data_IF_250867822700
#
_entry.id   IF_250867822700
#
_cell.length_a   1.000
_cell.length_b   1.000
_cell.length_c   1.000
_cell.angle_alpha   90.00
_cell.angle_beta   90.00
_cell.angle_gamma   90.00
#
_symmetry.space_group_name_H-M   'P 1'
#
loop_
_entity.id
_entity.type
_entity.pdbx_description
1 polymer ?
#
# COMPACT_ATOMS: atom_id res chain seq x y z
N UNK A 1 20.29 3.78 1.32
CA UNK A 1 19.24 4.38 1.74
C UNK A 1 17.85 4.56 0.36
N UNK A 2 18.20 5.60 -0.32
CA UNK A 2 17.53 5.60 -1.64
C UNK A 2 16.46 4.49 -1.93
N UNK A 3 17.73 3.29 -2.54
CA UNK A 3 16.88 2.01 -2.66
C UNK A 3 16.12 1.45 -2.15
N UNK A 4 16.21 0.87 -0.63
CA UNK A 4 15.16 1.29 -0.07
C UNK A 4 14.21 1.87 0.32
N UNK A 5 13.88 3.16 0.38
CA UNK A 5 13.04 4.24 0.20
C UNK A 5 12.12 4.12 -1.20
N UNK A 6 13.19 3.88 -2.34
CA UNK A 6 11.89 4.06 -3.53
C UNK A 6 11.34 2.56 -3.51
N UNK A 7 11.78 1.74 -2.66
CA UNK A 7 10.99 0.38 -2.46
C UNK A 7 9.78 0.71 -1.62
N UNK A 8 9.94 1.01 -0.33
CA UNK A 8 8.67 1.20 0.48
C UNK A 8 7.95 2.19 -0.48
N UNK A 9 8.32 3.43 -1.27
CA UNK A 9 7.07 4.14 -1.45
C UNK A 9 6.10 3.18 -2.88
N UNK A 10 7.26 2.49 -3.30
CA UNK A 10 6.48 1.70 -4.93
C UNK A 10 5.52 1.21 -4.29
N UNK A 11 6.07 -0.20 -3.08
CA UNK A 11 4.65 -0.55 -2.37
C UNK A 11 3.85 0.20 -1.63
N UNK A 12 3.57 1.07 -1.18
CA UNK A 12 2.98 2.27 -0.69
C UNK A 12 2.03 2.34 -1.89
N UNK A 13 2.28 3.12 -3.35
CA UNK A 13 1.79 3.66 -4.15
C UNK A 13 0.79 1.99 -4.71
N UNK A 14 1.40 0.67 -5.01
CA UNK A 14 0.83 -0.42 -5.20
C UNK A 14 -0.66 -0.61 -4.71
N UNK A 15 -0.51 -0.08 -3.33
CA UNK A 15 -1.71 -0.62 -2.37
C UNK A 15 -2.90 0.32 -2.28
N UNK A 16 -1.80 1.23 -2.60
CA UNK A 16 -3.27 2.89 -2.83
C UNK A 16 -3.95 2.72 -4.00
N UNK A 17 -3.05 2.03 -5.12
CA UNK A 17 -3.98 1.69 -6.45
C UNK A 17 -4.87 0.75 -6.06
N UNK A 18 -4.83 -0.26 -5.56
CA UNK A 18 -5.13 -1.65 -5.23
C UNK A 18 -6.70 -1.26 -4.49
N UNK A 19 -6.39 0.01 -3.43
CA UNK A 19 -7.78 0.17 -3.03
C UNK A 19 -8.46 1.11 -3.24
N UNK A 20 -8.02 1.97 -4.41
CA UNK A 20 -8.78 2.74 -5.37
C UNK A 20 -9.34 1.68 -6.32
N UNK A 21 -8.95 1.35 -7.05
CA UNK A 21 -9.20 0.02 -7.62
C UNK A 21 -11.13 -0.79 -6.84
N UNK A 22 -10.36 -1.17 -5.48
CA UNK A 22 -11.37 -1.72 -5.02
C UNK A 22 -12.85 -1.17 -4.41
N UNK A 23 -12.40 0.52 -3.96
CA UNK A 23 -13.33 1.19 -3.62
C UNK A 23 -14.39 2.12 -4.85
N UNK A 24 -14.00 2.10 -5.80
CA UNK A 24 -14.21 2.59 -6.99
C UNK A 24 -14.64 1.81 -8.09
N UNK A 25 -14.22 0.43 -8.34
CA UNK A 25 -14.90 -0.48 -8.62
C UNK A 25 -15.22 -1.51 -8.81
N UNK A 26 -15.44 -1.76 -7.15
CA UNK A 26 -15.77 -3.08 -6.70
C UNK A 26 -17.15 -3.32 -6.92
N UNK A 27 -18.11 -2.08 -6.91
CA UNK A 27 -19.72 -2.21 -6.36
C UNK A 27 -20.12 -2.15 -8.08
N UNK A 28 -19.31 -1.94 -9.04
CA UNK A 28 -19.75 -2.17 -10.29
C UNK A 28 -20.11 -3.07 -10.80
N UNK A 29 -18.97 -4.24 -10.32
CA UNK A 29 -18.74 -5.39 -11.06
C UNK A 29 -20.16 -6.38 -10.18
N UNK A 30 -21.55 -6.69 -10.56
CA UNK A 30 -22.18 -7.64 -10.17
C UNK A 30 -21.94 -8.79 -9.82
N UNK A 31 -20.66 -9.36 -10.64
CA UNK A 31 -20.77 -10.91 -10.29
C UNK A 31 -19.72 -11.10 -9.22
N UNK A 32 -19.22 -10.30 -8.74
CA UNK A 32 -18.17 -10.43 -7.84
C UNK A 32 -19.11 -10.28 -6.31
N UNK A 33 -18.59 -10.74 -5.18
CA UNK A 33 -19.07 -10.33 -3.97
C UNK A 33 -18.24 -9.91 -3.40
N UNK A 34 -18.99 -8.68 -2.45
CA UNK A 34 -18.07 -8.22 -1.52
C UNK A 34 -17.04 -8.41 -1.17
N UNK A 35 -17.15 -9.88 -0.62
CA UNK A 35 -16.61 -10.64 0.18
C UNK A 35 -14.99 -10.48 -0.66
N UNK A 36 -15.72 -10.76 -1.54
CA UNK A 36 -14.06 -10.62 -3.08
C UNK A 36 -13.22 -9.30 -2.80
N UNK A 37 -13.78 -8.24 -2.74
CA UNK A 37 -13.22 -6.95 -3.18
C UNK A 37 -12.78 -6.41 -1.60
N UNK A 38 -13.63 -7.00 -0.32
CA UNK A 38 -12.91 -6.41 0.84
C UNK A 38 -11.79 -7.69 1.46
N UNK A 39 -11.73 -8.74 0.48
CA UNK A 39 -10.35 -9.11 0.95
C UNK A 39 -9.72 -8.06 0.65
N UNK A 40 -9.50 -8.01 -1.15
CA UNK A 40 -8.82 -7.58 -1.61
C UNK A 40 -8.25 -6.53 -0.58
N UNK A 41 -9.59 -5.50 -0.73
CA UNK A 41 -9.05 -4.11 -0.10
C UNK A 41 -8.30 -4.37 1.40
N UNK A 42 -8.62 -5.44 1.98
CA UNK A 42 -8.01 -5.68 3.74
C UNK A 42 -6.49 -5.78 3.61
N UNK A 43 -6.01 -6.71 2.55
CA UNK A 43 -4.75 -7.15 1.95
C UNK A 43 -4.13 -5.80 1.94
N UNK A 44 -4.68 -5.40 0.74
CA UNK A 44 -3.79 -3.85 0.30
C UNK A 44 -3.67 -2.88 1.73
N UNK A 45 -4.87 -2.57 2.69
CA UNK A 45 -4.42 -1.68 4.29
C UNK A 45 -3.28 -2.39 4.56
N UNK A 46 -2.94 -3.63 4.67
CA UNK A 46 -2.23 -4.53 5.16
C UNK A 46 -1.04 -4.25 4.86
N UNK A 47 -0.64 -4.09 3.77
CA UNK A 47 0.29 -3.63 3.26
C UNK A 47 0.80 -2.13 3.15
N UNK A 48 -0.05 -1.86 2.56
CA UNK A 48 -0.13 0.07 3.14
C UNK A 48 0.22 0.27 4.52
N UNK A 49 -0.14 -0.17 5.67
CA UNK A 49 0.22 -0.18 6.72
C UNK A 49 1.75 -0.58 7.00
N UNK A 50 2.10 -1.83 6.49
CA UNK A 50 3.45 -2.46 7.00
C UNK A 50 4.24 -1.44 6.24
N UNK A 51 4.19 -1.23 4.88
CA UNK A 51 4.90 -0.32 4.27
C UNK A 51 5.31 1.64 4.54
N UNK A 52 4.28 1.70 4.92
CA UNK A 52 4.59 3.50 5.56
C UNK A 52 5.09 3.29 7.07
N UNK A 53 4.97 2.16 7.84
CA UNK A 53 5.83 1.77 9.17
C UNK A 53 7.34 1.68 8.48
N UNK A 54 7.87 1.04 7.81
CA UNK A 54 8.82 0.60 7.54
C UNK A 54 9.73 2.11 6.88
N UNK A 55 8.53 3.22 6.01
CA UNK A 55 9.57 3.84 5.48
C UNK A 55 9.38 4.75 6.65
N UNK A 56 8.40 5.02 7.60
CA UNK A 56 8.65 5.49 8.80
C UNK A 56 10.17 5.28 9.57
N UNK A 57 9.89 4.16 9.56
CA UNK A 57 11.42 3.52 10.27
C UNK A 57 12.85 3.96 9.89
N UNK A 58 12.47 3.58 8.53
CA UNK A 58 13.71 4.03 7.96
C UNK A 58 14.22 5.82 7.79
N UNK A 59 13.14 6.67 7.71
CA UNK A 59 13.50 7.82 7.98
C UNK A 59 13.80 8.62 9.11
N UNK A 60 13.24 7.46 9.83
CA UNK A 60 13.18 8.32 11.70
C UNK A 60 14.75 8.20 12.27
N UNK A 61 15.19 7.27 11.17
CA UNK A 61 16.81 6.56 11.86
C UNK A 61 17.84 6.71 11.20
N UNK A 62 17.52 6.39 9.78
CA UNK A 62 18.92 7.04 8.83
C UNK A 62 18.46 8.28 7.96
N UNK A 63 17.48 8.97 7.73
CA UNK A 63 17.64 10.17 7.05
C UNK A 63 18.83 10.56 6.71
N UNK A 64 19.66 11.14 7.78
CA UNK A 64 20.64 11.40 7.83
C UNK A 64 22.27 10.78 7.13
N UNK A 65 21.68 9.48 6.52
CA UNK A 65 22.21 9.39 5.72
C UNK A 65 22.09 9.01 4.07
N UNK A 66 20.96 9.97 3.86
CA UNK A 66 20.27 10.00 3.00
C UNK A 66 21.40 11.23 2.02
N UNK A 67 21.57 10.74 0.63
CA UNK A 67 21.68 11.70 -0.11
C UNK A 67 21.35 12.03 -1.66
#
# INVERSE_FOLDING_TARGET
FKALKSECEANINEALLTLDLCFHNGVAIGEHTSEHFMGEASKALSKLTEERDRLDTLEHYYEKLKN
#
